data_IF_035787734054
#
_entry.id   IF_035787734054
#
_cell.length_a   1.000
_cell.length_b   1.000
_cell.length_c   1.000
_cell.angle_alpha   90.00
_cell.angle_beta   90.00
_cell.angle_gamma   90.00
#
_symmetry.space_group_name_H-M   'P 1'
#
loop_
_entity.id
_entity.type
_entity.pdbx_description
1 polymer ?
#
# COMPACT_ATOMS: atom_id res chain seq x y z
N UNK A 1 13.94 -2.63 8.39
CA UNK A 1 14.84 -2.37 9.39
C UNK A 1 15.00 -2.52 10.53
N UNK A 2 13.76 -1.55 11.55
CA UNK A 2 13.59 -1.84 12.63
C UNK A 2 13.41 -3.20 13.52
N UNK A 3 12.64 -4.22 12.45
CA UNK A 3 11.77 -5.79 13.32
C UNK A 3 13.01 -6.15 12.36
N UNK A 4 14.37 -6.16 11.75
CA UNK A 4 15.24 -7.19 10.75
C UNK A 4 14.01 -8.09 10.01
N UNK A 5 12.79 -8.03 9.38
CA UNK A 5 12.11 -8.90 9.19
C UNK A 5 13.29 -8.28 7.61
N UNK A 6 13.36 -9.78 6.49
CA UNK A 6 14.20 -9.99 5.30
C UNK A 6 12.95 -10.06 4.43
N UNK A 7 12.42 -10.92 4.12
CA UNK A 7 11.57 -11.25 3.35
C UNK A 7 10.07 -11.46 3.74
N UNK A 8 9.42 -10.00 2.41
CA UNK A 8 8.46 -9.66 2.05
C UNK A 8 7.91 -9.39 1.09
N UNK A 9 6.71 -10.20 0.83
CA UNK A 9 5.87 -9.54 -0.61
C UNK A 9 4.91 -9.39 -0.05
N UNK A 10 4.40 -7.69 -0.74
CA UNK A 10 3.84 -6.99 -1.26
C UNK A 10 2.77 -7.30 -2.50
N UNK A 11 1.79 -7.86 -2.11
CA UNK A 11 0.64 -8.15 -3.24
C UNK A 11 -0.78 -7.30 -3.46
N UNK A 12 -0.80 -6.82 -4.34
CA UNK A 12 -2.04 -6.07 -4.56
C UNK A 12 -3.46 -6.98 -4.48
N UNK A 13 -4.68 -6.47 -3.79
CA UNK A 13 -5.58 -7.22 -3.48
C UNK A 13 -6.42 -7.15 -4.40
N UNK A 14 -6.35 -6.62 -5.67
CA UNK A 14 -6.98 -6.64 -6.69
C UNK A 14 -7.93 -5.77 -7.13
N UNK A 15 -8.17 -4.89 -6.00
CA UNK A 15 -9.08 -3.77 -5.91
C UNK A 15 -8.45 -2.28 -5.55
N UNK A 16 -8.37 -2.43 -3.92
CA UNK A 16 -8.66 -0.96 -3.51
C UNK A 16 -7.25 -1.33 -2.30
N UNK A 17 -6.53 -2.04 -2.13
CA UNK A 17 -5.74 -2.59 -0.82
C UNK A 17 -4.46 -3.65 -1.92
N UNK A 18 -3.67 -3.47 -0.85
CA UNK A 18 -2.00 -4.07 -0.67
C UNK A 18 -2.28 -5.12 0.82
N UNK A 19 -1.96 -6.27 0.47
CA UNK A 19 -1.64 -7.37 1.52
C UNK A 19 0.10 -7.50 1.68
N UNK A 20 0.78 -7.98 2.82
CA UNK A 20 1.89 -7.58 2.58
C UNK A 20 2.03 -9.01 3.64
N UNK A 21 2.92 -9.97 3.38
CA UNK A 21 3.50 -11.39 3.64
C UNK A 21 4.96 -11.62 3.82
N UNK A 22 5.02 -11.77 5.55
CA UNK A 22 6.35 -11.26 5.91
C UNK A 22 6.93 -12.87 6.66
N UNK A 23 7.69 -13.58 5.29
CA UNK A 23 7.50 -15.09 5.10
C UNK A 23 9.11 -15.84 6.42
N UNK A 24 9.68 -14.83 7.08
CA UNK A 24 10.83 -15.03 8.01
C UNK A 24 10.86 -15.86 8.47
N UNK A 25 11.64 -17.28 8.88
CA UNK A 25 11.04 -18.66 9.30
C UNK A 25 10.79 -17.92 11.06
N UNK A 26 11.64 -16.99 11.37
CA UNK A 26 11.61 -16.18 13.23
C UNK A 26 10.26 -16.02 12.99
N UNK A 27 9.67 -15.17 11.84
CA UNK A 27 8.14 -14.27 12.05
C UNK A 27 7.18 -15.47 12.15
N UNK A 28 7.34 -16.39 11.40
CA UNK A 28 6.43 -17.31 11.17
C UNK A 28 6.18 -18.18 12.38
N UNK A 29 6.84 -18.14 13.45
CA UNK A 29 6.82 -19.06 14.86
C UNK A 29 6.46 -17.74 15.98
N UNK A 30 5.98 -16.57 15.58
CA UNK A 30 5.53 -15.18 16.29
C UNK A 30 4.35 -15.45 17.11
N UNK A 31 4.33 -15.70 18.15
CA UNK A 31 3.22 -15.79 19.46
C UNK A 31 2.33 -14.79 19.01
N UNK A 32 0.57 -14.84 19.06
CA UNK A 32 -0.18 -13.96 18.64
C UNK A 32 -0.04 -12.85 19.84
N UNK A 33 0.46 -12.70 20.44
CA UNK A 33 1.37 -11.41 21.85
C UNK A 33 2.42 -10.94 20.98
N UNK A 34 3.17 -11.41 19.92
CA UNK A 34 4.43 -10.76 19.51
C UNK A 34 4.31 -10.20 18.41
N UNK A 35 2.88 -10.72 17.66
CA UNK A 35 2.46 -10.24 16.39
C UNK A 35 1.56 -8.66 16.77
N UNK A 36 0.96 -8.96 18.19
CA UNK A 36 -0.27 -7.63 18.31
C UNK A 36 0.88 -6.44 19.13
N UNK A 37 1.60 -6.82 19.58
CA UNK A 37 2.79 -5.96 19.82
C UNK A 37 3.67 -5.50 18.50
N UNK A 38 3.57 -5.77 17.41
CA UNK A 38 4.29 -5.63 16.37
C UNK A 38 3.48 -4.64 15.83
N UNK A 39 2.02 -5.10 15.48
CA UNK A 39 1.09 -3.85 14.97
C UNK A 39 1.45 -2.82 15.51
N UNK A 40 0.75 -3.08 16.75
CA UNK A 40 0.83 -1.75 17.75
C UNK A 40 2.00 -0.97 17.61
N UNK A 41 3.19 -1.35 17.91
CA UNK A 41 4.42 -0.56 17.24
C UNK A 41 4.44 0.25 15.96
N UNK A 42 4.02 -0.37 15.48
CA UNK A 42 3.17 0.28 13.49
C UNK A 42 2.53 1.40 13.32
N UNK A 43 1.80 0.94 14.29
CA UNK A 43 0.04 1.66 14.28
C UNK A 43 0.16 3.07 15.20
N UNK A 44 0.35 4.09 14.26
CA UNK A 44 0.31 5.98 14.97
C UNK A 44 -0.81 6.27 14.51
N UNK A 45 -1.57 5.69 14.23
CA UNK A 45 -3.18 6.34 13.75
C UNK A 45 -4.38 5.35 14.35
N UNK A 46 -4.75 5.64 14.96
CA UNK A 46 -5.89 4.70 15.27
C UNK A 46 -7.21 5.35 15.30
N UNK A 47 -8.12 4.25 14.77
CA UNK A 47 -9.24 4.44 14.02
C UNK A 47 -10.29 4.91 15.49
N UNK A 48 -10.73 5.92 15.71
CA UNK A 48 -11.66 5.93 16.62
C UNK A 48 -12.98 5.78 16.34
N UNK A 49 -13.93 5.19 16.98
CA UNK A 49 -15.31 5.07 16.15
C UNK A 49 -16.31 6.33 16.67
N UNK A 50 -15.51 7.26 17.59
CA UNK A 50 -15.98 8.42 18.20
C UNK A 50 -15.78 9.63 16.97
N UNK A 51 -16.43 10.62 16.85
CA UNK A 51 -16.10 12.00 16.33
C UNK A 51 -15.20 12.60 17.12
N UNK A 52 -13.61 13.02 17.39
CA UNK A 52 -13.06 13.74 18.28
C UNK A 52 -11.89 13.75 18.59
N UNK A 53 -10.95 12.79 18.35
CA UNK A 53 -9.70 13.01 18.17
C UNK A 53 -9.39 11.55 17.47
N UNK A 54 -8.45 11.67 16.24
CA UNK A 54 -8.12 10.79 15.74
C UNK A 54 -6.50 10.38 15.27
N UNK A 55 -6.12 11.34 15.42
CA UNK A 55 -4.40 11.19 16.36
C UNK A 55 -3.94 10.55 17.52
N UNK A 56 -2.95 10.24 18.01
CA UNK A 56 -2.51 10.10 19.19
C UNK A 56 -1.53 11.88 19.29
N UNK A 57 -2.13 12.70 20.28
CA UNK A 57 -1.31 13.32 20.61
C UNK A 57 0.13 13.39 20.66
N UNK A 58 0.39 13.91 19.67
CA UNK A 58 1.90 13.61 19.26
C UNK A 58 3.23 14.09 20.40
N UNK A 59 2.47 14.85 21.26
CA UNK A 59 3.10 15.44 22.52
C UNK A 59 3.11 14.69 23.81
N UNK A 60 2.30 13.34 23.98
CA UNK A 60 2.49 12.73 24.95
C UNK A 60 3.12 11.23 25.00
N UNK A 61 4.37 11.21 24.34
CA UNK A 61 5.46 10.43 23.82
C UNK A 61 6.05 11.25 23.72
N UNK A 62 6.99 11.76 24.90
CA UNK A 62 8.72 12.66 24.99
C UNK A 62 9.33 11.55 24.27
N UNK A 63 9.53 10.37 24.08
CA UNK A 63 10.41 9.75 22.95
C UNK A 63 9.89 9.24 22.03
N UNK A 64 10.13 9.63 21.22
CA UNK A 64 9.59 9.58 19.67
C UNK A 64 10.98 8.74 19.31
N UNK A 65 10.76 7.49 19.20
CA UNK A 65 11.68 6.56 17.94
C UNK A 65 11.58 6.93 16.80
N UNK A 66 12.89 7.19 16.30
CA UNK A 66 13.36 8.01 14.44
C UNK A 66 12.45 7.62 13.43
N UNK A 67 12.04 6.39 13.96
CA UNK A 67 10.60 6.06 12.35
C UNK A 67 9.62 6.73 12.19
N UNK A 68 8.90 7.13 13.14
CA UNK A 68 7.58 8.16 12.87
C UNK A 68 8.16 9.46 12.51
N UNK A 69 9.51 9.91 12.90
CA UNK A 69 9.92 10.96 11.97
C UNK A 69 10.31 10.89 10.88
N UNK A 70 11.21 9.68 10.40
CA UNK A 70 11.21 9.07 9.26
C UNK A 70 10.06 9.15 8.41
N UNK A 71 8.91 8.25 8.75
CA UNK A 71 6.91 8.35 8.28
C UNK A 71 6.67 9.36 8.23
N UNK A 72 6.62 10.32 8.88
CA UNK A 72 6.26 11.88 8.35
C UNK A 72 7.17 12.73 7.24
N UNK A 73 8.28 12.57 7.55
CA UNK A 73 9.55 13.04 6.56
C UNK A 73 8.81 12.47 4.91
N UNK A 74 8.29 10.66 4.76
CA UNK A 74 8.33 10.37 3.77
C UNK A 74 6.76 10.82 3.35
N UNK A 75 5.80 10.76 4.13
CA UNK A 75 4.63 11.41 3.95
C UNK A 75 4.85 13.09 3.05
N UNK A 76 5.95 13.57 3.89
CA UNK A 76 6.20 14.79 3.47
C UNK A 76 6.68 15.25 1.87
N UNK A 77 7.70 13.76 1.65
CA UNK A 77 8.91 13.95 0.54
C UNK A 77 7.64 13.46 -0.48
N UNK A 78 7.13 12.54 -0.71
CA UNK A 78 6.47 11.82 -1.78
C UNK A 78 5.23 13.01 -2.37
N UNK A 79 5.21 13.58 -3.50
CA UNK A 79 4.51 14.49 -3.85
C UNK A 79 2.85 14.43 -3.38
N UNK A 80 2.54 14.25 -1.95
CA UNK A 80 1.46 14.04 -1.30
C UNK A 80 1.50 15.73 -0.68
N UNK A 81 1.02 16.48 -1.53
CA UNK A 81 -0.18 17.90 -2.06
C UNK A 81 -1.14 17.27 -0.97
N UNK A 82 -1.34 17.35 0.10
CA UNK A 82 -2.51 16.94 1.21
C UNK A 82 -2.90 18.29 0.25
N UNK A 83 -3.90 17.69 -0.60
CA UNK A 83 -5.23 18.76 -1.43
C UNK A 83 -6.36 19.25 -0.19
N UNK A 84 -6.03 20.23 0.42
CA UNK A 84 -7.28 20.27 1.32
C UNK A 84 -8.32 21.19 0.09
N UNK A 85 -9.23 19.79 0.12
CA UNK A 85 -10.18 20.49 -0.73
C UNK A 85 -11.20 20.87 -0.07
N UNK A 86 -11.62 22.26 -0.69
CA UNK A 86 -12.82 22.74 -0.28
C UNK A 86 -12.64 23.64 1.35
N UNK A 87 -13.57 24.35 1.64
CA UNK A 87 -14.25 25.71 2.88
C UNK A 87 -14.68 24.66 3.62
N UNK A 88 -14.98 23.48 3.92
CA UNK A 88 -15.45 22.33 4.61
C UNK A 88 -14.66 21.12 5.27
N UNK A 89 -13.63 20.99 4.41
CA UNK A 89 -12.70 20.64 4.37
C UNK A 89 -11.47 21.36 5.70
N UNK A 90 -11.11 22.36 5.41
CA UNK A 90 -10.39 23.12 5.83
C UNK A 90 -10.79 23.48 7.67
N UNK A 91 -12.27 23.42 7.66
CA UNK A 91 -12.71 23.95 9.18
C UNK A 91 -12.29 22.24 10.09
N UNK A 92 -12.80 21.04 8.95
CA UNK A 92 -12.09 19.37 9.47
C UNK A 92 -11.16 19.38 10.06
N UNK A 93 -9.33 19.81 9.48
CA UNK A 93 -8.75 19.73 9.08
C UNK A 93 -8.32 20.54 10.53
N UNK A 94 -8.76 21.80 10.92
CA UNK A 94 -8.46 22.92 11.93
C UNK A 94 -8.85 22.23 13.05
N UNK A 95 -10.33 21.27 13.17
CA UNK A 95 -10.83 20.94 14.03
C UNK A 95 -10.67 19.16 14.42
N UNK A 96 -8.93 18.98 13.80
CA UNK A 96 -8.98 17.68 14.43
C UNK A 96 -8.06 17.62 15.35
N UNK A 97 -6.90 18.52 15.30
CA UNK A 97 -5.63 18.53 16.10
C UNK A 97 -5.01 20.04 16.79
N UNK A 98 -5.71 21.16 15.79
CA UNK A 98 -5.21 22.08 16.88
C UNK A 98 -5.75 22.27 17.76
N UNK A 99 -4.80 22.75 19.36
CA UNK A 99 -5.01 23.43 20.59
C UNK A 99 -5.72 24.56 20.17
N UNK A 100 -6.57 25.11 21.08
CA UNK A 100 -7.83 26.05 20.91
C UNK A 100 -6.76 27.40 20.48
N UNK A 101 -5.55 27.05 21.21
CA UNK A 101 -4.75 28.55 21.42
C UNK A 101 -3.99 28.26 19.26
N UNK A 102 -3.61 27.69 18.59
CA UNK A 102 -3.58 28.14 17.80
C UNK A 102 -4.47 27.25 16.41
N UNK A 103 -5.76 27.43 16.90
CA UNK A 103 -6.76 26.90 15.95
C UNK A 103 -7.70 28.53 15.66
N UNK A 104 -7.88 29.14 16.29
CA UNK A 104 -8.46 30.81 16.03
C UNK A 104 -7.45 31.46 15.61
N UNK A 105 -6.24 31.98 15.23
CA UNK A 105 -5.92 32.79 14.17
C UNK A 105 -5.34 31.62 12.84
N UNK A 106 -5.72 30.37 13.24
CA UNK A 106 -5.78 29.75 11.49
C UNK A 106 -7.00 29.66 11.16
N UNK A 107 -8.18 29.83 11.48
CA UNK A 107 -9.48 30.43 10.94
C UNK A 107 -9.67 31.73 10.59
N UNK A 108 -9.28 32.57 10.69
CA UNK A 108 -8.99 34.27 10.44
C UNK A 108 -7.84 33.77 9.30
N UNK A 109 -7.04 33.30 9.23
CA UNK A 109 -6.03 33.51 7.94
C UNK A 109 -6.37 32.55 7.15
N UNK A 110 -6.72 31.20 6.93
CA UNK A 110 -7.07 30.26 6.11
C UNK A 110 -8.07 31.25 5.25
N UNK A 111 -9.44 31.37 5.06
CA UNK A 111 -10.35 32.20 4.32
C UNK A 111 -9.48 33.29 3.65
N UNK A 112 -8.53 33.70 4.14
CA UNK A 112 -7.26 34.64 3.20
C UNK A 112 -6.71 34.23 1.88
N UNK A 113 -6.44 32.84 1.70
CA UNK A 113 -5.50 32.25 0.85
C UNK A 113 -6.48 31.37 0.02
N UNK A 114 -5.78 31.43 -1.19
CA UNK A 114 -6.18 31.15 -2.61
C UNK A 114 -6.57 29.42 -2.66
N UNK A 115 -5.21 28.79 -2.28
CA UNK A 115 -5.49 27.38 -2.64
C UNK A 115 -5.05 26.85 -1.07
N UNK A 116 -5.17 25.19 -1.56
CA UNK A 116 -4.53 24.72 -0.55
C UNK A 116 -3.37 24.32 0.06
N UNK A 117 -2.36 24.70 -0.95
CA UNK A 117 -1.05 24.67 -1.03
C UNK A 117 -0.59 25.86 0.22
N UNK A 118 -1.09 27.17 -0.22
CA UNK A 118 -0.98 28.34 0.34
C UNK A 118 -1.53 28.02 1.83
N UNK A 119 -2.42 27.99 2.02
CA UNK A 119 -3.19 26.94 3.60
C UNK A 119 -2.17 26.20 4.31
N UNK A 120 -1.72 25.15 3.73
CA UNK A 120 -0.35 24.06 4.22
C UNK A 120 0.51 24.75 4.53
N UNK A 121 1.35 25.94 3.75
CA UNK A 121 2.69 26.71 4.20
C UNK A 121 2.58 27.03 5.11
N UNK A 122 1.28 28.22 5.39
CA UNK A 122 0.90 28.75 6.34
C UNK A 122 0.88 28.20 7.53
N UNK A 123 0.18 27.13 7.51
CA UNK A 123 0.00 25.75 8.58
C UNK A 123 1.59 25.41 9.09
N UNK A 124 2.60 24.87 8.30
CA UNK A 124 3.77 24.04 8.36
C UNK A 124 4.43 25.86 9.30
N UNK A 125 4.80 26.53 8.70
CA UNK A 125 5.32 27.63 8.63
C UNK A 125 4.97 28.57 10.56
N UNK A 126 3.43 28.13 10.93
CA UNK A 126 3.75 28.74 11.95
C UNK A 126 3.79 27.51 13.34
N UNK A 127 3.68 26.46 12.81
CA UNK A 127 4.11 25.22 13.64
C UNK A 127 5.43 24.73 13.67
N UNK A 128 6.68 25.89 13.10
CA UNK A 128 7.87 25.56 13.06
C UNK A 128 8.17 26.32 13.86
N UNK A 129 7.85 27.67 13.63
CA UNK A 129 7.75 28.85 14.85
C UNK A 129 7.55 28.39 16.28
N UNK A 130 6.53 27.84 16.51
CA UNK A 130 6.00 27.60 17.84
C UNK A 130 7.01 26.33 18.43
N UNK A 131 7.62 25.61 17.30
CA UNK A 131 8.76 24.34 17.71
C UNK A 131 9.69 25.39 18.14
N UNK A 132 10.55 26.23 17.43
CA UNK A 132 11.76 27.07 17.57
C UNK A 132 11.59 27.85 19.06
N UNK A 133 10.38 28.16 19.18
CA UNK A 133 10.26 28.98 20.45
C UNK A 133 10.44 28.27 21.66
N UNK A 134 9.58 27.10 21.35
CA UNK A 134 9.37 26.22 22.71
C UNK A 134 11.21 25.18 22.90
N UNK A 135 11.96 25.37 22.00
CA UNK A 135 13.32 25.11 22.10
C UNK A 135 14.63 25.96 22.40
N UNK A 136 13.79 27.20 22.53
CA UNK A 136 14.25 28.85 23.10
C UNK A 136 13.54 28.38 24.29
N UNK A 137 13.21 27.30 25.39
CA UNK A 137 12.18 27.56 26.37
C UNK A 137 11.31 28.66 26.73
N UNK A 138 10.57 29.19 25.22
CA UNK A 138 9.79 30.63 25.19
C UNK A 138 7.87 29.60 25.13
N UNK A 139 7.33 29.07 25.48
CA UNK A 139 5.96 28.30 25.41
C UNK A 139 5.99 26.72 25.00
N UNK A 140 5.04 26.37 24.39
CA UNK A 140 4.85 24.79 24.33
C UNK A 140 5.12 24.54 22.33
N UNK A 141 5.74 23.81 22.41
CA UNK A 141 6.05 22.98 21.07
C UNK A 141 4.70 22.59 20.49
N UNK A 142 4.19 22.90 18.98
CA UNK A 142 2.75 22.16 18.34
C UNK A 142 3.90 21.41 17.20
N UNK A 143 2.96 19.89 17.19
CA UNK A 143 3.24 19.01 15.75
C UNK A 143 1.85 19.12 15.03
N UNK A 144 1.18 19.83 14.78
CA UNK A 144 0.15 19.51 14.50
C UNK A 144 -0.21 19.64 13.21
N UNK A 145 1.39 19.56 12.49
CA UNK A 145 1.63 19.65 10.78
C UNK A 145 1.59 18.08 10.84
N UNK A 146 2.55 17.83 11.66
CA UNK A 146 3.04 16.03 11.29
C UNK A 146 1.28 15.16 11.68
N UNK A 147 1.16 15.65 12.74
CA UNK A 147 -0.43 15.12 13.20
C UNK A 147 -1.43 14.92 11.75
N UNK A 148 -1.75 16.13 11.39
CA UNK A 148 -2.45 16.22 10.43
C UNK A 148 -1.71 15.03 9.34
N UNK A 149 -0.88 15.28 8.65
CA UNK A 149 0.01 14.18 7.80
C UNK A 149 -0.09 12.73 8.17
N UNK A 150 0.37 12.55 9.07
CA UNK A 150 0.03 11.00 9.70
C UNK A 150 -1.20 10.74 9.51
N UNK A 151 -2.24 11.46 9.69
CA UNK A 151 -3.58 11.03 9.77
C UNK A 151 -4.64 10.89 8.40
N UNK A 152 -3.96 12.04 7.49
CA UNK A 152 -4.11 11.79 6.43
C UNK A 152 -3.35 10.38 5.28
N UNK A 153 -2.05 10.60 5.72
CA UNK A 153 -0.98 9.74 4.76
C UNK A 153 -0.49 8.40 5.64
N UNK A 154 -0.39 8.33 6.56
CA UNK A 154 -0.47 7.00 7.29
C UNK A 154 -0.72 6.04 6.99
N UNK A 155 -0.33 4.76 6.94
CA UNK A 155 -0.93 3.26 6.81
C UNK A 155 -2.26 3.12 7.94
N UNK A 156 -2.87 2.79 7.92
CA UNK A 156 -4.12 2.10 8.28
C UNK A 156 -3.73 0.48 8.37
N UNK A 157 -4.01 -0.33 9.77
CA UNK A 157 -3.60 -1.50 9.46
C UNK A 157 -4.84 -2.46 10.77
N UNK A 158 -4.99 -2.95 9.63
CA UNK A 158 -6.28 -4.00 10.72
C UNK A 158 -5.08 -5.27 11.50
N UNK A 159 -5.50 -4.60 13.05
CA UNK A 159 -4.84 -5.60 13.72
C UNK A 159 -5.28 -6.51 13.95
N UNK A 160 -6.86 -7.48 13.25
CA UNK A 160 -7.58 -8.14 13.36
C UNK A 160 -7.02 -9.77 12.27
N UNK A 161 -6.28 -9.05 11.29
CA UNK A 161 -5.76 -10.16 10.47
C UNK A 161 -4.63 -10.45 10.42
N UNK A 162 -3.80 -9.57 11.46
CA UNK A 162 -2.34 -9.67 12.07
C UNK A 162 -2.28 -10.44 13.08
N UNK A 163 -2.87 -10.42 13.97
CA UNK A 163 -2.90 -11.13 15.44
C UNK A 163 -3.43 -12.62 15.62
N UNK A 164 -4.24 -13.33 14.63
CA UNK A 164 -4.74 -14.17 14.84
C UNK A 164 -3.76 -15.60 13.76
N UNK A 165 -2.83 -16.36 14.71
CA UNK A 165 -2.18 -17.51 13.72
C UNK A 165 -2.98 -18.37 12.47
N UNK A 166 -4.55 -18.38 12.49
CA UNK A 166 -5.43 -19.18 11.87
C UNK A 166 -6.08 -18.42 10.89
N UNK A 167 -5.62 -17.21 11.01
CA UNK A 167 -6.55 -15.90 10.09
C UNK A 167 -5.74 -16.08 8.51
N UNK A 168 -6.95 -16.29 7.67
CA UNK A 168 -7.06 -16.76 5.90
C UNK A 168 -6.79 -15.62 5.21
N UNK A 169 -5.79 -15.24 4.44
CA UNK A 169 -5.63 -14.31 3.53
C UNK A 169 -5.43 -14.80 2.59
N UNK A 170 -6.30 -13.46 1.38
CA UNK A 170 -6.27 -14.06 -0.21
C UNK A 170 -5.23 -14.09 -0.97
N UNK A 171 -4.77 -15.41 -1.00
CA UNK A 171 -3.68 -16.09 -1.78
C UNK A 171 -3.15 -15.05 -3.20
N UNK A 172 -1.97 -14.92 -3.46
CA UNK A 172 -1.58 -14.29 -4.57
C UNK A 172 -1.73 -15.37 -5.83
N UNK A 173 -1.89 -14.28 -7.03
CA UNK A 173 -2.50 -14.59 -7.98
C UNK A 173 -3.41 -14.70 -8.07
N UNK A 174 -4.64 -14.64 -7.10
CA UNK A 174 -5.96 -15.09 -7.06
C UNK A 174 -6.57 -13.79 -7.90
N UNK A 175 -7.95 -14.30 -8.07
CA UNK A 175 -8.79 -13.39 -9.57
C UNK A 175 -9.45 -12.74 -8.37
N UNK A 176 -9.41 -11.31 -8.46
CA UNK A 176 -10.23 -10.46 -7.62
C UNK A 176 -12.11 -10.63 -8.10
N UNK A 177 -13.09 -11.40 -7.36
CA UNK A 177 -14.56 -11.60 -8.10
C UNK A 177 -15.48 -10.55 -8.97
N UNK A 178 -15.22 -9.16 -8.31
CA UNK A 178 -15.79 -8.36 -9.23
C UNK A 178 -15.12 -7.05 -9.98
N UNK A 179 -13.73 -7.45 -10.19
CA UNK A 179 -12.63 -6.35 -11.18
C UNK A 179 -11.96 -7.58 -11.93
N UNK A 180 -12.36 -8.61 -12.10
CA UNK A 180 -11.43 -9.85 -12.78
C UNK A 180 -9.79 -9.48 -12.73
N UNK A 181 -8.99 -8.31 -11.56
CA UNK A 181 -8.06 -8.40 -11.64
C UNK A 181 -7.70 -9.56 -10.81
N UNK A 182 -5.73 -9.61 -11.43
CA UNK A 182 -4.97 -10.78 -10.49
C UNK A 182 -4.38 -9.92 -9.56
N UNK A 183 -4.10 -10.60 -8.51
CA UNK A 183 -3.49 -10.10 -7.06
C UNK A 183 -1.98 -10.54 -7.25
N UNK A 184 -1.67 -9.47 -7.99
CA UNK A 184 -0.29 -9.48 -8.62
C UNK A 184 1.03 -8.93 -7.02
N UNK A 185 1.77 -9.54 -7.33
CA UNK A 185 3.08 -9.17 -6.17
C UNK A 185 3.52 -7.56 -7.03
N UNK A 186 3.99 -6.99 -6.14
CA UNK A 186 4.29 -5.72 -6.35
C UNK A 186 6.06 -5.59 -6.11
N UNK A 187 6.59 -4.70 -7.12
CA UNK A 187 8.10 -4.58 -7.22
C UNK A 187 8.57 -3.30 -6.59
N UNK A 188 9.00 -3.58 -5.47
CA UNK A 188 9.22 -2.50 -4.17
C UNK A 188 10.34 -1.72 -4.98
N UNK A 189 11.10 -2.19 -5.95
CA UNK A 189 11.94 -1.03 -6.52
C UNK A 189 11.34 -0.60 -7.43
N UNK A 190 10.39 -0.30 -8.18
CA UNK A 190 9.39 0.38 -9.04
C UNK A 190 8.19 1.06 -8.61
N UNK A 191 7.78 0.78 -7.21
CA UNK A 191 6.81 1.15 -6.57
C UNK A 191 5.91 2.35 -6.86
N UNK A 192 6.18 3.36 -7.46
CA UNK A 192 5.68 4.62 -8.41
C UNK A 192 4.99 4.58 -9.46
N UNK A 193 5.74 3.86 -10.49
CA UNK A 193 4.92 3.18 -11.88
C UNK A 193 4.00 2.05 -11.46
N UNK A 194 3.74 1.42 -10.25
CA UNK A 194 2.56 0.44 -9.71
C UNK A 194 1.07 1.07 -10.21
N UNK A 195 0.63 1.03 -11.75
CA UNK A 195 -1.10 1.36 -12.12
C UNK A 195 -2.06 0.33 -11.60
N UNK A 196 -3.07 0.46 -10.22
CA UNK A 196 -3.70 -0.56 -9.92
C UNK A 196 -5.07 -0.81 -11.17
N UNK A 197 -4.92 -0.46 -12.05
CA UNK A 197 -5.66 -0.35 -13.56
C UNK A 197 -5.82 -0.71 -14.61
N UNK A 198 -4.10 -1.09 -14.54
CA UNK A 198 -3.33 -1.49 -15.54
C UNK A 198 -3.03 -2.99 -15.28
N UNK A 199 -3.43 -3.72 -14.15
CA UNK A 199 -3.40 -5.19 -13.95
C UNK A 199 -4.11 -5.80 -14.91
N UNK A 200 -3.46 -6.86 -14.96
CA UNK A 200 -3.57 -8.19 -16.13
C UNK A 200 -5.49 -8.39 -15.41
N UNK A 201 -6.28 -8.78 -16.16
CA UNK A 201 -7.95 -9.50 -16.02
C UNK A 201 -8.01 -10.33 -16.54
N UNK A 202 -8.64 -11.46 -15.85
CA UNK A 202 -9.13 -12.63 -16.44
C UNK A 202 -10.26 -12.70 -17.32
N UNK A 203 -11.36 -11.10 -17.04
CA UNK A 203 -12.01 -11.33 -18.01
C UNK A 203 -12.26 -9.69 -18.63
N UNK A 204 -12.87 -9.71 -19.93
CA UNK A 204 -13.06 -9.07 -20.71
C UNK A 204 -14.23 -7.87 -20.15
N UNK A 205 -12.93 -6.92 -19.81
CA UNK A 205 -14.74 -5.54 -19.20
C UNK A 205 -15.08 -4.95 -20.34
N UNK A 206 -16.05 -4.87 -20.85
CA UNK A 206 -16.78 -4.20 -21.04
C UNK A 206 -17.04 -3.05 -20.93
N UNK A 207 -16.93 -1.88 -21.24
CA UNK A 207 -17.75 -0.21 -20.55
C UNK A 207 -18.75 -0.14 -19.94
N UNK A 208 -18.60 0.19 -18.36
CA UNK A 208 -19.44 0.90 -17.44
C UNK A 208 -21.26 0.77 -18.01
N UNK A 209 -21.70 -0.05 -17.32
CA UNK A 209 -23.56 0.30 -17.58
C UNK A 209 -23.63 1.35 -16.84
N UNK A 210 -23.95 2.65 -18.16
CA UNK A 210 -24.51 3.78 -17.38
C UNK A 210 -25.70 3.69 -17.46
N UNK A 211 -26.07 4.21 -16.29
CA UNK A 211 -28.30 3.84 -16.20
C UNK A 211 -28.65 5.09 -16.32
N UNK A 212 -29.61 4.89 -17.43
CA UNK A 212 -30.67 5.94 -17.71
C UNK A 212 -31.55 5.72 -19.59
N UNK A 213 -32.50 4.91 -19.38
CA UNK A 213 -33.45 5.65 -20.53
C UNK A 213 -34.07 4.56 -21.78
N UNK A 214 -34.76 4.75 -22.01
CA UNK A 214 -34.84 3.90 -23.26
C UNK A 214 -35.04 4.94 -24.94
N UNK A 215 -34.76 4.08 -25.66
CA UNK A 215 -34.97 5.27 -27.29
C UNK A 215 -34.41 4.74 -28.34
N UNK A 216 -34.24 4.10 -29.49
CA UNK A 216 -34.38 4.73 -31.00
C UNK A 216 -32.86 4.14 -31.48
N UNK A 217 -33.21 3.00 -32.45
CA UNK A 217 -32.40 2.86 -33.53
C UNK A 217 -31.03 3.69 -34.17
N UNK A 218 -30.02 3.27 -34.24
CA UNK A 218 -28.79 3.62 -34.99
C UNK A 218 -27.62 2.80 -34.34
N UNK A 219 -26.91 2.67 -35.18
CA UNK A 219 -25.59 1.89 -35.49
C UNK A 219 -24.35 2.57 -34.04
N UNK A 220 -23.96 0.99 -34.00
CA UNK A 220 -23.15 1.54 -32.32
C UNK A 220 -22.14 2.69 -33.02
N UNK A 221 -21.75 3.61 -31.80
CA UNK A 221 -20.60 4.40 -32.50
C UNK A 221 -19.43 3.12 -31.97
N UNK A 222 -18.19 3.62 -33.01
CA UNK A 222 -17.15 2.87 -32.54
C UNK A 222 -16.47 3.04 -31.18
N UNK A 223 -16.51 1.86 -30.39
CA UNK A 223 -16.25 2.60 -28.66
C UNK A 223 -14.64 2.76 -28.99
N UNK A 224 -14.14 3.64 -28.02
CA UNK A 224 -12.88 4.20 -27.94
C UNK A 224 -11.97 3.19 -27.33
N UNK A 225 -11.13 2.56 -28.06
CA UNK A 225 -10.10 1.01 -27.80
C UNK A 225 -9.73 1.36 -26.55
N UNK A 226 -10.31 0.86 -26.08
CA UNK A 226 -8.87 0.45 -24.56
C UNK A 226 -8.90 -1.14 -24.80
N UNK A 227 -7.51 -1.32 -25.23
CA UNK A 227 -6.73 -2.46 -25.18
C UNK A 227 -6.20 -3.12 -24.06
N UNK A 228 -6.71 -3.44 -23.35
CA UNK A 228 -6.72 -4.53 -22.20
C UNK A 228 -7.32 -6.01 -22.75
N UNK A 229 -6.11 -6.51 -23.45
CA UNK A 229 -6.35 -8.16 -23.64
C UNK A 229 -6.89 -8.76 -22.59
N UNK A 230 -7.68 -9.51 -22.21
CA UNK A 230 -8.05 -10.55 -21.27
C UNK A 230 -6.85 -11.44 -21.12
N UNK A 231 -6.54 -11.95 -20.24
CA UNK A 231 -5.35 -12.91 -19.91
C UNK A 231 -5.41 -14.10 -20.85
N UNK A 232 -6.98 -14.81 -20.96
CA UNK A 232 -7.42 -15.53 -21.45
C UNK A 232 -7.06 -15.63 -22.96
N UNK A 233 -7.34 -14.82 -23.55
CA UNK A 233 -6.78 -14.27 -25.19
C UNK A 233 -5.43 -14.17 -25.42
N UNK A 234 -4.34 -13.61 -24.25
CA UNK A 234 -3.29 -13.64 -24.54
C UNK A 234 -2.90 -15.07 -23.91
N UNK A 235 -2.95 -15.98 -23.31
CA UNK A 235 -2.92 -17.12 -23.07
C UNK A 235 -3.34 -18.47 -23.93
N UNK A 236 -4.70 -17.96 -24.75
CA UNK A 236 -4.96 -19.09 -26.46
C UNK A 236 -3.87 -18.39 -27.10
N UNK A 237 -3.64 -17.05 -27.32
CA UNK A 237 -2.87 -16.51 -28.40
C UNK A 237 -1.39 -17.06 -28.40
N UNK A 238 -0.67 -16.98 -27.18
CA UNK A 238 0.63 -17.60 -26.83
C UNK A 238 0.58 -19.32 -27.27
N UNK A 239 -0.45 -20.08 -26.73
CA UNK A 239 -0.72 -21.54 -26.96
C UNK A 239 -0.66 -22.11 -28.78
N UNK A 240 -0.83 -20.75 -29.29
CA UNK A 240 -1.34 -21.20 -30.99
C UNK A 240 0.09 -21.49 -32.13
N UNK A 241 0.81 -20.06 -31.36
CA UNK A 241 2.22 -20.54 -31.92
C UNK A 241 3.11 -21.81 -31.98
N UNK A 242 2.81 -22.58 -31.56
CA UNK A 242 3.43 -24.01 -31.07
C UNK A 242 2.88 -25.12 -32.21
N UNK A 243 2.04 -24.88 -32.97
CA UNK A 243 1.78 -26.21 -34.09
C UNK A 243 2.56 -26.10 -35.29
N UNK A 244 3.59 -26.32 -35.43
CA UNK A 244 4.19 -27.48 -36.34
C UNK A 244 4.92 -28.21 -36.13
N UNK A 245 4.26 -29.49 -36.42
CA UNK A 245 4.74 -31.09 -36.52
C UNK A 245 5.64 -31.62 -34.96
N UNK A 246 4.56 -32.83 -34.96
CA UNK A 246 5.08 -33.73 -35.80
C UNK A 246 4.00 -35.23 -34.33
N UNK A 247 3.39 -36.14 -35.39
CA UNK A 247 3.02 -37.27 -34.94
C UNK A 247 3.51 -37.88 -34.26
N UNK A 248 3.87 -38.37 -32.93
CA UNK A 248 4.25 -39.41 -32.23
C UNK A 248 3.80 -39.56 -30.74
N UNK A 249 3.28 -40.56 -30.33
CA UNK A 249 2.91 -40.60 -29.09
C UNK A 249 4.10 -40.43 -27.42
N UNK A 250 4.20 -39.71 -27.33
CA UNK A 250 4.32 -39.94 -25.13
C UNK A 250 4.56 -38.17 -24.73
N UNK A 251 3.25 -38.98 -23.46
CA UNK A 251 3.44 -37.93 -22.20
C UNK A 251 3.23 -36.45 -22.45
N UNK A 252 1.95 -36.41 -21.62
CA UNK A 252 1.98 -34.42 -21.91
C UNK A 252 2.61 -33.77 -21.36
N UNK A 253 3.51 -33.50 -22.38
CA UNK A 253 4.60 -32.43 -21.86
C UNK A 253 3.80 -30.96 -21.37
N UNK A 254 4.08 -30.63 -20.01
CA UNK A 254 3.54 -29.58 -19.28
C UNK A 254 2.82 -28.31 -20.05
N UNK A 255 1.70 -27.93 -20.04
CA UNK A 255 1.11 -26.38 -20.37
C UNK A 255 1.82 -25.24 -19.50
N UNK A 256 3.36 -25.46 -19.30
CA UNK A 256 4.05 -24.80 -18.01
C UNK A 256 4.42 -23.22 -18.67
N UNK A 257 4.24 -22.97 -19.62
CA UNK A 257 5.36 -22.36 -20.50
C UNK A 257 4.76 -21.36 -20.81
N UNK A 258 2.94 -20.95 -21.01
CA UNK A 258 2.43 -19.92 -21.91
C UNK A 258 2.25 -18.37 -21.26
N UNK A 259 2.54 -18.44 -19.70
CA UNK A 259 2.21 -17.17 -18.99
C UNK A 259 3.13 -16.30 -19.48
N UNK A 260 4.61 -16.59 -19.58
CA UNK A 260 5.54 -15.68 -20.41
C UNK A 260 5.43 -14.57 -21.51
N UNK A 261 4.79 -15.53 -22.61
CA UNK A 261 4.39 -14.48 -22.99
C UNK A 261 3.12 -13.59 -23.13
N UNK A 262 2.18 -13.37 -21.58
CA UNK A 262 1.57 -12.40 -21.39
C UNK A 262 2.20 -11.89 -20.56
N UNK A 263 1.04 -10.10 -20.28
CA UNK A 263 1.02 -9.70 -19.13
C UNK A 263 1.27 -9.64 -17.63
N UNK A 264 0.68 -10.98 -17.41
CA UNK A 264 1.14 -11.48 -16.15
C UNK A 264 2.61 -11.91 -15.78
N UNK A 265 3.89 -12.43 -16.71
CA UNK A 265 4.91 -12.32 -16.71
C UNK A 265 5.70 -11.94 -16.10
N UNK A 266 5.60 -10.05 -15.99
CA UNK A 266 6.85 -9.32 -15.25
C UNK A 266 6.23 -9.85 -13.49
N UNK A 267 5.20 -9.97 -13.06
CA UNK A 267 4.48 -9.86 -11.52
C UNK A 267 5.02 -11.52 -11.76
N UNK A 268 4.95 -12.39 -12.24
CA UNK A 268 5.55 -13.75 -11.87
C UNK A 268 7.25 -13.78 -12.00
N UNK A 269 7.80 -13.02 -12.28
CA UNK A 269 9.40 -12.50 -11.84
C UNK A 269 9.55 -12.26 -10.75
N UNK A 270 8.85 -11.40 -10.26
CA UNK A 270 8.74 -10.42 -9.11
C UNK A 270 8.84 -11.53 -7.95
N UNK A 271 7.78 -12.67 -8.56
CA UNK A 271 7.72 -13.56 -7.05
C UNK A 271 8.70 -14.38 -6.97
N UNK A 272 8.80 -15.06 -8.37
CA UNK A 272 10.28 -15.98 -8.42
C UNK A 272 11.50 -15.65 -7.41
N UNK A 273 12.19 -14.24 -8.32
CA UNK A 273 13.10 -13.56 -7.13
C UNK A 273 12.71 -13.58 -5.81
N UNK A 274 11.77 -13.50 -5.51
CA UNK A 274 11.61 -13.39 -3.91
C UNK A 274 11.33 -14.72 -3.45
N UNK A 275 10.97 -16.13 -4.16
CA UNK A 275 11.07 -17.60 -3.88
C UNK A 275 12.39 -17.59 -3.65
N UNK A 276 13.44 -17.32 -4.43
CA UNK A 276 14.49 -17.73 -5.01
C UNK A 276 15.69 -17.01 -3.43
N UNK A 277 14.84 -15.85 -2.80
CA UNK A 277 15.67 -15.04 -1.98
C UNK A 277 15.61 -15.93 -0.69
N UNK A 278 14.67 -16.35 -0.85
CA UNK A 278 13.66 -17.01 0.66
C UNK A 278 14.74 -18.67 0.65
N UNK A 279 14.72 -19.20 -1.01
CA UNK A 279 16.00 -20.68 -0.39
C UNK A 279 17.37 -20.17 -0.41
N UNK A 280 17.69 -18.91 -0.84
CA UNK A 280 19.54 -19.20 -0.57
C UNK A 280 19.40 -18.70 1.10
N UNK A 281 18.44 -17.54 1.49
CA UNK A 281 18.32 -17.50 2.95
C UNK A 281 18.32 -18.80 3.34
N UNK A 282 17.47 -19.80 3.34
CA UNK A 282 17.59 -21.02 3.88
C UNK A 282 18.60 -21.89 3.72
N UNK A 283 19.06 -22.38 2.39
CA UNK A 283 20.42 -23.01 2.39
C UNK A 283 21.75 -22.04 3.26
N UNK A 284 21.52 -21.43 3.50
CA UNK A 284 22.56 -20.18 4.00
C UNK A 284 22.53 -20.35 5.45
N UNK A 285 21.31 -20.90 6.36
CA UNK A 285 21.15 -21.06 7.99
C UNK A 285 21.24 -22.50 7.90
N UNK A 286 21.32 -23.61 7.03
CA UNK A 286 21.59 -24.77 6.91
C UNK A 286 22.52 -25.11 6.99
N UNK A 287 23.51 -24.13 6.31
CA UNK A 287 25.30 -24.25 6.24
C UNK A 287 25.47 -24.03 7.37
N UNK A 288 25.01 -22.76 8.04
CA UNK A 288 25.98 -22.40 9.48
C UNK A 288 26.03 -23.24 10.38
N UNK A 289 25.00 -24.19 10.58
CA UNK A 289 23.77 -24.58 11.62
C UNK A 289 24.48 -25.99 11.75
N UNK A 290 25.23 -26.45 10.28
CA UNK A 290 25.68 -27.96 10.35
C UNK A 290 27.24 -27.83 10.58
N UNK A 291 28.10 -26.33 10.05
CA UNK A 291 29.05 -25.79 10.42
C UNK A 291 29.69 -25.49 12.52
N UNK A 292 28.12 -25.37 12.32
CA UNK A 292 28.55 -25.03 14.12
C UNK A 292 28.13 -26.44 15.04
N UNK A 293 27.73 -27.07 14.54
CA UNK A 293 27.51 -28.76 15.26
C UNK A 293 28.97 -29.63 14.66
N UNK A 294 29.74 -29.33 14.01
CA UNK A 294 31.38 -29.75 13.79
C UNK A 294 31.96 -29.26 14.94
N UNK A 295 32.21 -28.15 14.96
CA UNK A 295 33.02 -27.32 16.06
C UNK A 295 32.88 -27.50 17.46
N UNK A 296 31.73 -28.20 18.33
CA UNK A 296 31.82 -28.37 19.05
C UNK A 296 31.89 -29.47 19.52
#
# INVERSE_FOLDING_TARGET
EDLGMKHRLWVYSGRRGVHCWVCDDAVRKWSPALRAATVEYLTLVKVAQRAGTRCWPLSRRISFPEWPRRAAGHCAGSRGRVHMVGAGSAVSVISLDCRPQHREPLQGDFPKKRDSVQRWELLKSKMERTRRAAASGKGTSCYADWEIMLQYCFPRLDINVSKGIGHLLKSPFSVHPKTGRISVPLDLQRLDQFDPFAVPTIRYVSGAGSSGGPGCTGSPPPCPAISHSSLCHELDAAGNDGEQEDSGETEPKRRARDYKKTSLAPYVRVFEQFVEEMERARRGELLRRSGKSRTG
#
